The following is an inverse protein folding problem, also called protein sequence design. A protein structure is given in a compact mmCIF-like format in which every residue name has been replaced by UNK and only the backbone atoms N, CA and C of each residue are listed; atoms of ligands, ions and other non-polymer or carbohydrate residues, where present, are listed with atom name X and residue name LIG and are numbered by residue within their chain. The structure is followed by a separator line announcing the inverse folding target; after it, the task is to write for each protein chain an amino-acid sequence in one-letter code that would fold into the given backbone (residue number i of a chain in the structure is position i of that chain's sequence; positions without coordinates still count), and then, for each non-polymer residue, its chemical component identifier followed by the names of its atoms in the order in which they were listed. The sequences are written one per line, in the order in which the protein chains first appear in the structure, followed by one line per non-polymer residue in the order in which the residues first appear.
data_IF_193924435946
#
_entry.id   IF_193924435946
#
_cell.length_a   1.000
_cell.length_b   1.000
_cell.length_c   1.000
_cell.angle_alpha   90.00
_cell.angle_beta   90.00
_cell.angle_gamma   90.00
#
_symmetry.space_group_name_H-M   'P 1'
#
loop_
_entity.id
_entity.type
_entity.pdbx_description
1 polymer ?
#
# COMPACT_ATOMS: atom_id res chain seq x y z
N UNK A 1 51.72 -34.46 -8.13
CA UNK A 1 50.20 -33.55 -7.66
C UNK A 1 49.97 -32.55 -7.59
N UNK A 2 48.98 -31.81 -9.10
CA UNK A 2 49.83 -30.53 -8.92
C UNK A 2 47.38 -30.32 -9.19
N UNK A 3 47.68 -29.76 -7.44
CA UNK A 3 45.51 -29.85 -7.77
C UNK A 3 44.63 -28.23 -8.35
N UNK A 4 43.84 -28.92 -9.49
CA UNK A 4 43.15 -27.76 -10.53
C UNK A 4 42.52 -27.08 -9.70
N UNK A 5 42.44 -25.82 -9.66
CA UNK A 5 41.26 -24.93 -8.99
C UNK A 5 40.43 -24.90 -10.09
N UNK A 6 38.93 -24.94 -9.99
CA UNK A 6 38.19 -25.05 -10.67
C UNK A 6 37.35 -23.08 -10.48
N UNK A 7 37.59 -22.47 -11.72
CA UNK A 7 36.95 -21.12 -11.87
C UNK A 7 35.07 -21.36 -11.64
N UNK A 8 35.32 -20.12 -10.86
CA UNK A 8 33.79 -19.85 -10.78
C UNK A 8 33.00 -18.90 -11.81
N UNK A 9 32.34 -19.35 -12.58
CA UNK A 9 31.69 -18.36 -13.73
C UNK A 9 30.13 -18.55 -13.30
N UNK A 10 29.44 -17.33 -12.96
CA UNK A 10 28.03 -16.90 -13.86
C UNK A 10 26.85 -17.77 -12.87
N UNK A 11 26.60 -17.18 -11.85
CA UNK A 11 24.94 -16.81 -11.77
C UNK A 11 24.26 -15.91 -10.70
N UNK A 12 24.98 -14.62 -11.72
CA UNK A 12 24.09 -13.36 -11.44
C UNK A 12 22.80 -12.75 -12.58
N UNK A 13 22.98 -13.26 -13.63
CA UNK A 13 22.69 -12.80 -14.57
C UNK A 13 20.74 -13.49 -14.86
N UNK A 14 20.62 -14.38 -14.07
CA UNK A 14 19.10 -15.10 -14.64
C UNK A 14 17.93 -14.38 -13.66
N UNK A 15 17.98 -13.75 -12.58
CA UNK A 15 17.46 -12.27 -11.41
C UNK A 15 16.80 -11.53 -12.17
N UNK A 16 18.70 -10.72 -12.60
CA UNK A 16 18.23 -9.33 -13.34
C UNK A 16 17.37 -9.21 -14.92
N UNK A 17 17.55 -10.26 -15.42
CA UNK A 17 16.70 -10.54 -16.51
C UNK A 17 15.45 -10.69 -16.76
N UNK A 18 14.83 -11.36 -15.29
CA UNK A 18 12.97 -11.68 -15.44
C UNK A 18 12.29 -10.39 -14.72
N UNK A 19 13.38 -9.59 -14.19
CA UNK A 19 12.67 -8.11 -13.75
C UNK A 19 12.46 -6.95 -14.48
N UNK A 20 13.62 -7.22 -15.78
CA UNK A 20 13.45 -6.52 -16.58
C UNK A 20 12.78 -7.07 -17.64
N UNK A 21 12.09 -8.21 -17.97
CA UNK A 21 11.57 -8.66 -18.80
C UNK A 21 10.06 -8.68 -18.36
N UNK A 22 9.56 -8.58 -16.92
CA UNK A 22 8.03 -8.25 -16.13
C UNK A 22 7.93 -6.69 -16.37
N UNK A 23 8.84 -5.67 -16.50
CA UNK A 23 8.24 -4.39 -16.59
C UNK A 23 8.58 -4.15 -17.74
N UNK A 24 9.40 -4.86 -18.74
CA UNK A 24 8.84 -4.59 -20.35
C UNK A 24 8.25 -4.95 -20.92
N UNK A 25 7.48 -6.01 -20.57
CA UNK A 25 5.58 -6.95 -21.20
C UNK A 25 4.84 -5.27 -20.33
N UNK A 26 5.18 -4.51 -19.49
CA UNK A 26 4.07 -3.89 -19.37
C UNK A 26 3.92 -2.13 -19.94
N UNK A 27 4.73 -1.96 -20.51
CA UNK A 27 5.23 -0.37 -20.79
C UNK A 27 5.71 0.06 -20.01
N UNK A 28 5.46 0.08 -18.84
CA UNK A 28 6.07 0.97 -17.75
C UNK A 28 7.64 1.01 -17.18
N UNK A 29 8.60 0.10 -18.06
CA UNK A 29 9.76 0.20 -18.12
C UNK A 29 9.93 0.99 -19.29
N UNK A 30 9.11 1.69 -20.00
CA UNK A 30 9.92 2.53 -20.99
C UNK A 30 8.70 3.60 -21.66
N UNK A 31 7.55 3.65 -21.24
CA UNK A 31 7.24 5.00 -21.20
C UNK A 31 7.62 5.95 -20.33
N UNK A 32 7.98 7.56 -20.27
CA UNK A 32 7.93 8.63 -20.15
C UNK A 32 6.72 8.69 -19.50
N UNK A 33 5.77 8.40 -19.85
CA UNK A 33 4.57 8.90 -19.26
C UNK A 33 4.44 7.99 -17.94
N UNK A 34 3.57 9.44 -16.81
CA UNK A 34 3.29 8.98 -15.78
C UNK A 34 2.27 7.99 -15.69
N UNK A 35 1.89 7.03 -14.21
CA UNK A 35 0.73 6.39 -14.09
C UNK A 35 0.16 7.16 -13.63
N UNK A 36 -1.93 7.56 -14.18
CA UNK A 36 -2.74 8.35 -14.14
C UNK A 36 -3.82 7.16 -13.57
N UNK A 37 -3.88 6.76 -12.31
CA UNK A 37 -4.81 5.84 -11.60
C UNK A 37 -5.82 6.66 -10.98
N UNK A 38 -6.83 5.70 -11.17
CA UNK A 38 -8.10 6.41 -10.03
C UNK A 38 -8.36 4.83 -9.54
N UNK A 39 -9.15 5.29 -7.81
CA UNK A 39 -9.24 3.77 -7.10
C UNK A 39 -11.17 4.10 -7.42
N UNK A 40 -11.81 3.12 -7.44
CA UNK A 40 -12.84 3.46 -7.41
C UNK A 40 -13.75 1.63 -6.85
N UNK A 41 -14.39 1.39 -6.28
CA UNK A 41 -14.98 0.39 -5.38
C UNK A 41 -15.98 0.07 -5.80
N UNK A 42 -17.05 0.48 -6.36
CA UNK A 42 -18.17 0.43 -7.25
C UNK A 42 -18.33 1.25 -8.06
N UNK A 43 -19.20 0.79 -9.45
CA UNK A 43 -19.60 1.37 -9.93
C UNK A 43 -21.26 0.97 -10.71
N UNK A 44 -22.54 1.91 -10.92
CA UNK A 44 -23.67 1.50 -10.86
C UNK A 44 -24.02 2.21 -12.47
N UNK A 45 -23.05 3.48 -12.82
CA UNK A 45 -23.40 3.65 -13.95
C UNK A 45 -23.31 2.75 -15.34
N UNK A 46 -23.02 3.19 -16.43
CA UNK A 46 -22.56 2.62 -18.02
C UNK A 46 -21.53 2.56 -17.82
N UNK A 47 -20.66 1.28 -18.23
CA UNK A 47 -19.10 1.75 -18.26
C UNK A 47 -18.63 2.23 -19.63
N UNK A 48 -19.16 1.97 -20.80
CA UNK A 48 -18.61 2.99 -21.86
C UNK A 48 -18.61 4.71 -21.52
N UNK A 49 -19.31 4.80 -21.00
CA UNK A 49 -19.69 5.87 -20.34
C UNK A 49 -18.42 6.60 -19.71
N UNK A 50 -17.92 5.59 -18.80
CA UNK A 50 -16.94 5.75 -17.81
C UNK A 50 -15.79 5.41 -18.49
N UNK A 51 -15.19 4.67 -19.27
CA UNK A 51 -14.32 4.25 -20.18
C UNK A 51 -13.83 5.71 -21.18
N UNK A 52 -14.93 6.10 -21.33
CA UNK A 52 -15.03 7.54 -22.14
C UNK A 52 -14.58 8.99 -21.54
N UNK A 53 -14.99 8.92 -20.56
CA UNK A 53 -14.38 9.77 -19.54
C UNK A 53 -12.76 9.50 -19.04
N UNK A 54 -12.56 8.72 -18.67
CA UNK A 54 -11.20 8.07 -18.39
C UNK A 54 -9.94 8.35 -18.93
N UNK A 55 -10.84 7.83 -20.97
CA UNK A 55 -9.96 8.17 -21.50
C UNK A 55 -9.50 9.85 -21.99
N UNK A 56 -10.85 10.77 -21.75
CA UNK A 56 -10.86 12.43 -21.98
C UNK A 56 -9.71 13.24 -20.83
N UNK A 57 -9.36 11.85 -19.73
CA UNK A 57 -9.06 12.57 -18.44
C UNK A 57 -7.59 11.90 -18.26
N UNK A 58 -7.12 11.01 -19.56
CA UNK A 58 -5.65 10.59 -19.52
C UNK A 58 -5.75 9.41 -18.63
N UNK A 59 -6.73 9.01 -17.55
CA UNK A 59 -6.57 7.49 -16.90
C UNK A 59 -5.97 6.77 -17.51
N UNK A 60 -4.97 6.15 -17.19
CA UNK A 60 -4.60 4.73 -17.95
C UNK A 60 -4.40 3.70 -17.21
N UNK A 61 -4.48 4.16 -15.49
CA UNK A 61 -4.44 2.89 -14.90
C UNK A 61 -6.31 2.95 -13.61
N UNK A 62 -6.69 1.96 -13.08
CA UNK A 62 -7.81 1.39 -12.67
C UNK A 62 -7.79 0.43 -11.21
N UNK A 63 -7.84 1.45 -10.37
CA UNK A 63 -7.47 0.30 -8.63
C UNK A 63 -8.80 0.04 -8.20
N UNK A 64 -9.32 -1.03 -8.39
CA UNK A 64 -10.97 -1.38 -8.38
C UNK A 64 -10.74 -2.81 -7.42
N UNK A 65 -11.89 -2.65 -6.78
CA UNK A 65 -12.22 -3.68 -5.92
C UNK A 65 -12.63 -5.27 -6.72
N UNK A 66 -12.50 -5.99 -6.14
CA UNK A 66 -12.71 -7.57 -6.47
C UNK A 66 -14.02 -7.74 -7.31
N UNK A 67 -14.74 -6.96 -6.88
CA UNK A 67 -16.28 -7.58 -7.02
C UNK A 67 -16.92 -6.65 -8.75
N UNK A 68 -16.48 -5.33 -8.62
CA UNK A 68 -16.02 -4.06 -9.99
C UNK A 68 -15.40 -5.12 -11.44
N UNK A 69 -14.34 -5.31 -10.97
CA UNK A 69 -13.11 -5.97 -11.50
C UNK A 69 -13.44 -7.62 -12.50
N UNK A 70 -14.49 -8.46 -11.79
CA UNK A 70 -15.01 -9.73 -11.88
C UNK A 70 -16.09 -8.97 -12.62
N UNK A 71 -16.77 -8.19 -12.84
CA UNK A 71 -17.38 -7.80 -14.49
C UNK A 71 -16.94 -7.97 -15.74
N UNK A 72 -17.14 -8.70 -16.83
CA UNK A 72 -16.46 -8.95 -17.90
C UNK A 72 -16.19 -7.70 -18.57
N UNK A 73 -17.41 -7.04 -18.65
CA UNK A 73 -17.65 -5.65 -19.40
C UNK A 73 -16.66 -5.00 -18.80
N UNK A 74 -16.20 -4.13 -17.73
CA UNK A 74 -15.72 -3.95 -17.35
C UNK A 74 -14.03 -4.08 -17.63
N UNK A 75 -13.36 -5.15 -17.42
CA UNK A 75 -11.98 -5.74 -17.97
C UNK A 75 -11.99 -5.58 -19.15
N UNK A 76 -13.44 -6.08 -20.36
CA UNK A 76 -12.81 -5.43 -21.67
C UNK A 76 -13.20 -4.17 -22.47
N UNK A 77 -13.74 -3.27 -21.49
CA UNK A 77 -13.59 -2.05 -21.78
C UNK A 77 -12.19 -1.35 -21.24
N UNK A 78 -11.48 -2.19 -20.20
CA UNK A 78 -10.28 -1.59 -19.84
C UNK A 78 -8.97 -2.02 -20.53
N UNK A 79 -9.20 -3.15 -20.91
CA UNK A 79 -8.31 -3.60 -21.98
C UNK A 79 -8.78 -2.45 -23.32
N UNK A 80 -9.30 -2.22 -23.91
CA UNK A 80 -10.12 -1.46 -25.42
C UNK A 80 -9.07 0.06 -25.25
N UNK A 81 -9.31 0.20 -24.24
CA UNK A 81 -9.17 1.63 -23.75
C UNK A 81 -7.39 1.75 -22.99
N UNK A 82 -6.59 0.31 -22.82
CA UNK A 82 -5.21 0.49 -22.19
C UNK A 82 -5.28 0.93 -21.09
N UNK A 83 -6.63 0.71 -20.08
CA UNK A 83 -6.29 0.95 -18.73
C UNK A 83 -6.00 -0.23 -18.23
N UNK A 84 -4.81 -0.26 -17.36
CA UNK A 84 -4.30 -1.23 -16.60
C UNK A 84 -5.47 -1.66 -15.39
N UNK A 85 -5.58 -2.90 -14.65
CA UNK A 85 -6.34 -3.02 -13.72
C UNK A 85 -5.80 -3.93 -12.80
N UNK A 86 -6.02 -2.95 -11.55
CA UNK A 86 -5.28 -3.38 -10.43
C UNK A 86 -6.45 -3.83 -9.30
N UNK A 87 -6.42 -5.25 -8.63
CA UNK A 87 -7.22 -5.56 -7.60
C UNK A 87 -7.18 -5.12 -6.24
N UNK A 88 -8.03 -3.74 -5.54
CA UNK A 88 -7.44 -3.52 -4.27
C UNK A 88 -7.70 -4.50 -3.61
N UNK A 89 -6.52 -5.25 -2.29
CA UNK A 89 -6.91 -6.15 -1.69
C UNK A 89 -6.86 -6.11 -0.11
N UNK A 90 -7.78 -6.00 0.61
CA UNK A 90 -6.98 -5.41 2.25
C UNK A 90 -6.66 -6.53 2.72
N UNK A 91 -5.27 -6.59 3.42
CA UNK A 91 -4.06 -7.87 3.46
C UNK A 91 -5.01 -8.19 5.64
N UNK A 92 -4.45 -7.24 6.17
CA UNK A 92 -4.97 -7.34 7.88
C UNK A 92 -6.63 -6.61 8.12
N UNK A 93 -6.92 -5.82 6.82
CA UNK A 93 -8.25 -5.50 7.80
C UNK A 93 -9.16 -6.14 7.16
N UNK A 94 -9.69 -6.86 8.15
CA UNK A 94 -10.56 -7.89 7.48
C UNK A 94 -11.89 -8.49 8.65
N UNK A 95 -12.82 -7.26 8.80
CA UNK A 95 -13.84 -7.21 9.72
C UNK A 95 -14.67 -8.50 9.37
N UNK A 96 -14.67 -9.07 8.54
CA UNK A 96 -15.84 -10.30 8.27
C UNK A 96 -15.01 -11.58 9.63
N UNK A 97 -13.48 -11.64 8.86
CA UNK A 97 -13.04 -12.51 9.77
C UNK A 97 -12.75 -12.19 11.24
N UNK A 98 -12.60 -11.09 11.86
CA UNK A 98 -13.20 -10.83 13.56
C UNK A 98 -14.00 -10.69 13.71
N UNK A 99 -15.23 -10.72 13.33
CA UNK A 99 -16.09 -11.20 13.75
C UNK A 99 -16.70 -12.50 13.54
N UNK A 100 -16.51 -13.32 13.21
CA UNK A 100 -16.29 -14.96 13.05
C UNK A 100 -15.22 -15.85 14.05
N UNK A 101 -14.41 -14.88 13.73
CA UNK A 101 -13.14 -15.62 15.05
C UNK A 101 -12.62 -14.23 15.80
N UNK A 102 -13.38 -13.53 16.86
CA UNK A 102 -12.49 -12.53 17.44
C UNK A 102 -11.58 -12.85 18.58
N UNK A 103 -10.57 -13.76 18.40
CA UNK A 103 -9.33 -14.32 18.47
C UNK A 103 -8.16 -14.15 17.46
N UNK A 104 -8.71 -13.65 16.67
CA UNK A 104 -8.03 -13.18 15.58
C UNK A 104 -7.68 -11.22 15.50
N UNK A 105 -8.45 -11.04 16.58
CA UNK A 105 -7.93 -9.10 16.87
C UNK A 105 -5.91 -9.47 16.55
N UNK A 106 -5.89 -8.05 16.36
CA UNK A 106 -4.53 -7.29 17.01
C UNK A 106 -5.45 -6.75 18.60
N UNK A 107 -4.18 -7.05 19.40
CA UNK A 107 -4.33 -6.53 20.39
C UNK A 107 -3.07 -5.25 20.58
N UNK A 108 -3.55 -3.81 21.33
CA UNK A 108 -2.48 -2.61 21.24
C UNK A 108 -2.10 -3.02 22.16
N UNK A 109 -1.07 -1.72 22.97
CA UNK A 109 -0.10 -1.84 24.21
C UNK A 109 -1.29 -1.87 25.46
N UNK A 110 -2.47 -0.78 25.00
CA UNK A 110 -3.30 -0.34 25.80
C UNK A 110 -4.09 -1.92 26.57
N UNK A 111 -4.05 -3.20 25.61
CA UNK A 111 -4.79 -4.34 25.52
C UNK A 111 -6.39 -4.40 25.00
N UNK A 112 -6.41 -3.32 24.37
CA UNK A 112 -7.89 -2.79 23.65
C UNK A 112 -7.14 -3.76 22.46
N UNK A 113 -8.80 -3.87 21.93
CA UNK A 113 -9.03 -4.87 20.36
C UNK A 113 -8.41 -3.46 19.32
N UNK A 114 -7.74 -3.91 18.66
CA UNK A 114 -6.97 -3.40 17.57
C UNK A 114 -8.36 -2.67 16.48
N UNK A 115 -9.30 -1.75 16.83
CA UNK A 115 -10.31 -1.49 16.43
C UNK A 115 -10.71 0.05 16.40
N UNK A 116 -10.69 1.26 15.66
CA UNK A 116 -11.42 2.46 16.01
C UNK A 116 -12.20 2.47 14.86
N UNK A 117 -13.30 3.37 15.22
CA UNK A 117 -14.04 3.37 14.01
C UNK A 117 -14.84 2.27 13.16
N UNK A 118 -14.68 2.82 12.41
CA UNK A 118 -14.63 1.32 10.92
C UNK A 118 -13.46 0.44 10.92
N UNK A 119 -12.24 1.08 11.19
CA UNK A 119 -10.99 0.32 10.80
C UNK A 119 -10.69 -0.72 12.40
N UNK A 120 -10.47 -2.15 11.42
CA UNK A 120 -10.56 -2.91 12.65
C UNK A 120 -9.05 -4.45 11.86
N UNK A 121 -8.28 -4.76 12.62
CA UNK A 121 -7.12 -5.02 12.13
C UNK A 121 -7.40 -6.99 12.95
N UNK A 122 -6.88 -8.00 11.98
CA UNK A 122 -6.33 -9.11 12.49
C UNK A 122 -4.65 -9.13 12.71
N UNK A 123 -4.53 -10.21 13.37
CA UNK A 123 -3.13 -10.16 14.37
C UNK A 123 -2.22 -10.78 12.81
N UNK A 124 -1.06 -9.89 12.41
CA UNK A 124 -0.24 -10.51 11.07
C UNK A 124 1.06 -11.43 11.09
N UNK A 125 0.42 -11.83 12.93
CA UNK A 125 1.26 -13.13 13.19
C UNK A 125 0.53 -14.16 13.20
N UNK A 126 -0.86 -14.52 12.81
CA UNK A 126 -1.92 -15.10 12.23
C UNK A 126 -1.29 -16.12 10.95
N UNK A 127 -0.32 -17.37 11.19
CA UNK A 127 0.04 -18.07 10.15
C UNK A 127 -1.14 -18.32 9.16
N UNK A 128 -1.95 -19.44 9.89
CA UNK A 128 -3.04 -19.86 8.84
C UNK A 128 -3.97 -18.58 8.35
N UNK A 129 -4.51 -17.63 8.89
CA UNK A 129 -4.99 -16.34 8.66
C UNK A 129 -4.25 -15.80 7.25
N UNK A 130 -3.14 -15.84 7.31
CA UNK A 130 -2.03 -15.47 6.23
C UNK A 130 -2.00 -16.61 4.60
N UNK A 131 -1.81 -17.50 5.08
CA UNK A 131 -2.21 -18.51 3.96
C UNK A 131 -3.42 -18.92 3.19
N UNK A 132 -4.69 -18.82 4.24
CA UNK A 132 -5.97 -18.47 3.53
C UNK A 132 -5.82 -16.95 2.78
N UNK A 133 -5.42 -16.11 3.10
CA UNK A 133 -5.20 -14.58 2.78
C UNK A 133 -4.41 -15.01 1.40
N UNK A 134 -3.23 -15.77 0.90
CA UNK A 134 -2.78 -15.67 0.12
C UNK A 134 -3.52 -16.85 -0.80
N UNK A 135 -3.85 -17.95 -0.90
CA UNK A 135 -5.18 -18.65 -1.36
C UNK A 135 -5.74 -18.04 -1.76
N UNK A 136 -6.74 -16.88 -1.59
CA UNK A 136 -7.47 -16.31 -1.72
C UNK A 136 -7.33 -15.15 -3.00
N UNK A 137 -5.53 -14.32 -2.63
CA UNK A 137 -5.30 -13.94 -3.70
C UNK A 137 -4.97 -15.00 -4.96
N UNK A 138 -4.88 -16.29 -4.89
CA UNK A 138 -4.71 -16.98 -5.84
C UNK A 138 -5.61 -17.58 -6.65
N UNK A 139 -6.74 -17.68 -6.06
CA UNK A 139 -8.36 -17.88 -7.31
C UNK A 139 -8.17 -16.03 -7.76
N UNK A 140 -8.44 -15.11 -6.81
CA UNK A 140 -9.08 -13.88 -7.50
C UNK A 140 -8.19 -13.53 -8.91
N UNK A 141 -6.84 -13.89 -8.77
CA UNK A 141 -5.69 -14.06 -9.88
C UNK A 141 -6.38 -14.51 -10.96
N UNK A 142 -6.56 -15.88 -10.84
CA UNK A 142 -6.85 -16.75 -12.07
C UNK A 142 -8.25 -16.68 -12.47
N UNK A 143 -9.00 -15.70 -11.96
CA UNK A 143 -11.02 -15.79 -12.25
C UNK A 143 -10.65 -14.59 -12.94
N UNK A 144 -9.89 -13.44 -12.39
CA UNK A 144 -10.30 -12.06 -12.91
C UNK A 144 -8.87 -11.61 -13.86
N UNK A 145 -7.90 -12.28 -13.82
CA UNK A 145 -6.89 -12.07 -14.71
C UNK A 145 -6.47 -10.87 -14.55
N UNK A 146 -6.00 -9.81 -13.27
CA UNK A 146 -6.08 -8.67 -13.53
C UNK A 146 -4.10 -8.52 -13.74
N UNK A 147 -4.11 -6.96 -14.40
CA UNK A 147 -2.75 -6.78 -14.63
C UNK A 147 -2.32 -6.92 -13.51
N UNK A 148 -2.26 -6.17 -12.11
CA UNK A 148 -1.75 -6.16 -11.21
C UNK A 148 -2.51 -5.96 -9.46
N UNK A 149 -2.14 -6.31 -8.49
CA UNK A 149 -2.85 -6.21 -6.95
C UNK A 149 -2.67 -5.18 -6.21
N UNK A 150 -2.69 -4.62 -5.60
CA UNK A 150 -2.80 -3.75 -4.75
C UNK A 150 -2.96 -3.83 -3.43
N UNK A 151 -1.74 -3.96 -2.57
CA UNK A 151 -1.78 -5.07 -1.25
C UNK A 151 -1.77 -3.81 -0.37
N UNK A 152 -3.58 -3.91 0.02
CA UNK A 152 -4.23 -2.85 0.87
C UNK A 152 -4.04 -3.24 2.37
N UNK A 153 -3.84 -2.06 3.28
CA UNK A 153 -4.03 -2.55 4.38
C UNK A 153 -3.04 -3.69 5.34
N UNK A 154 -1.68 -3.99 4.53
CA UNK A 154 -0.25 -4.37 4.40
C UNK A 154 0.45 -4.08 5.78
N UNK A 155 -0.48 -3.54 7.09
CA UNK A 155 0.50 -3.11 8.16
C UNK A 155 0.30 -3.53 9.55
N UNK A 156 0.77 -2.91 10.70
CA UNK A 156 0.13 -3.35 12.20
C UNK A 156 -1.33 -2.10 12.24
N UNK A 157 -2.28 -2.27 13.16
CA UNK A 157 -3.22 -1.69 13.09
C UNK A 157 -2.86 -0.41 13.38
N UNK A 158 -3.48 0.98 12.64
CA UNK A 158 -3.40 2.38 13.29
C UNK A 158 -4.29 3.10 12.40
N UNK A 159 -5.12 3.57 12.74
CA UNK A 159 -6.15 4.49 11.84
C UNK A 159 -5.12 5.74 11.63
N UNK A 160 -4.65 5.90 10.88
CA UNK A 160 -3.57 6.96 10.33
C UNK A 160 -4.17 7.98 10.26
N UNK A 161 -5.48 7.50 9.45
CA UNK A 161 -6.15 8.79 9.27
C UNK A 161 -6.76 10.50 9.92
N UNK A 162 -6.58 9.56 11.19
CA UNK A 162 -6.84 10.32 12.51
C UNK A 162 -5.80 10.91 13.26
N UNK A 163 -4.64 10.80 12.38
CA UNK A 163 -3.48 11.05 13.27
C UNK A 163 -2.68 12.54 12.66
N UNK A 164 -3.28 13.35 13.12
CA UNK A 164 -2.93 14.69 13.04
C UNK A 164 -1.37 14.93 13.13
N UNK A 165 -1.05 16.38 12.95
CA UNK A 165 0.78 16.64 13.29
C UNK A 165 0.97 16.98 14.49
N UNK A 166 0.10 17.05 15.01
CA UNK A 166 -0.07 17.88 16.62
C UNK A 166 0.41 16.56 17.70
N UNK A 167 0.40 15.38 17.07
CA UNK A 167 0.36 14.35 17.77
C UNK A 167 2.00 14.32 18.27
N UNK A 168 2.02 13.39 19.15
CA UNK A 168 2.92 12.85 19.77
C UNK A 168 3.22 11.51 19.74
N UNK A 169 4.45 10.75 19.81
CA UNK A 169 4.75 9.50 19.30
C UNK A 169 3.91 8.29 20.07
N UNK A 170 3.94 8.79 21.53
CA UNK A 170 3.81 8.41 22.76
C UNK A 170 1.80 8.21 22.34
N UNK A 171 0.98 9.09 21.94
CA UNK A 171 -0.22 9.41 22.08
C UNK A 171 -0.64 8.07 20.78
N UNK A 172 0.03 7.59 20.10
CA UNK A 172 -0.28 6.60 18.97
C UNK A 172 -0.27 5.38 19.43
N UNK A 173 -1.26 4.39 20.01
CA UNK A 173 -1.12 2.70 19.99
C UNK A 173 -0.55 1.90 18.94
N UNK A 174 0.35 1.41 19.88
CA UNK A 174 0.96 0.25 18.81
C UNK A 174 1.12 -1.16 19.73
N UNK A 175 0.85 -2.05 18.26
CA UNK A 175 0.16 -3.40 18.04
C UNK A 175 0.81 -4.10 17.43
N UNK A 176 1.05 -5.31 17.32
CA UNK A 176 0.15 -6.02 17.98
C UNK A 176 0.86 -6.94 19.55
N UNK A 177 0.14 -7.15 20.63
CA UNK A 177 1.00 -7.78 21.66
C UNK A 177 -0.26 -8.72 22.48
N UNK A 178 -1.04 -9.09 21.43
CA UNK A 178 -1.63 -10.86 21.80
C UNK A 178 -0.26 -11.68 22.47
N UNK A 179 -0.96 -12.80 22.65
CA UNK A 179 0.04 -13.91 23.03
C UNK A 179 0.25 -14.79 21.94
N UNK A 180 0.02 -14.64 20.98
CA UNK A 180 0.64 -15.39 19.64
C UNK A 180 1.69 -14.42 19.12
N UNK A 181 1.93 -12.89 19.44
CA UNK A 181 3.03 -12.09 18.86
C UNK A 181 4.11 -12.28 20.03
N UNK A 182 3.49 -12.62 21.30
CA UNK A 182 4.38 -12.04 22.26
C UNK A 182 5.12 -13.60 22.60
N UNK A 183 4.85 -14.94 22.17
CA UNK A 183 5.29 -16.05 21.97
C UNK A 183 6.15 -16.44 21.11
N UNK A 184 5.48 -15.70 19.75
CA UNK A 184 6.34 -15.51 18.44
C UNK A 184 7.40 -14.84 18.69
N UNK A 185 7.33 -13.82 19.01
CA UNK A 185 8.67 -12.91 18.98
C UNK A 185 9.69 -13.74 20.38
N UNK A 186 9.40 -13.68 21.32
CA UNK A 186 10.26 -15.32 22.17
C UNK A 186 11.17 -15.78 21.07
N UNK A 187 10.28 -16.91 20.82
CA UNK A 187 10.64 -17.84 19.79
C UNK A 187 11.69 -17.36 18.62
N UNK A 188 11.65 -16.32 18.01
CA UNK A 188 12.19 -15.45 16.88
C UNK A 188 13.11 -15.27 17.06
N UNK A 189 13.51 -14.33 18.52
CA UNK A 189 14.38 -13.30 18.87
C UNK A 189 15.14 -13.98 19.93
N UNK A 190 14.83 -14.99 20.83
CA UNK A 190 15.52 -15.19 21.80
C UNK A 190 15.51 -14.25 23.27
N UNK A 191 14.88 -13.19 23.24
CA UNK A 191 14.23 -12.28 24.21
C UNK A 191 13.41 -13.11 24.92
N UNK A 192 13.67 -13.54 25.99
CA UNK A 192 12.71 -14.01 27.12
C UNK A 192 11.94 -12.72 28.00
N UNK A 193 10.51 -13.40 27.94
CA UNK A 193 9.52 -12.02 28.92
C UNK A 193 9.77 -12.78 30.53
N UNK A 194 10.16 -11.91 31.31
CA UNK A 194 9.72 -11.99 32.71
C UNK A 194 8.74 -12.25 32.95
N UNK A 195 8.62 -13.64 33.94
CA UNK A 195 7.86 -14.35 34.13
C UNK A 195 6.39 -13.82 35.18
N UNK A 196 5.29 -13.89 34.13
CA UNK A 196 4.09 -13.46 34.37
C UNK A 196 3.51 -12.30 34.24
N UNK A 197 4.70 -11.73 33.07
CA UNK A 197 4.24 -10.56 32.24
C UNK A 197 2.96 -10.90 31.19
N UNK A 198 2.22 -10.27 31.15
CA UNK A 198 1.19 -10.73 29.61
C UNK A 198 0.35 -9.31 29.48
N UNK A 199 -0.10 -9.04 28.03
CA UNK A 199 -0.70 -8.08 27.94
C UNK A 199 -0.26 -6.45 27.90
N UNK A 200 -0.58 -6.08 28.27
CA UNK A 200 -0.07 -4.85 28.62
C UNK A 200 1.01 -4.43 29.47
N UNK A 201 1.01 -5.22 30.41
CA UNK A 201 2.09 -5.51 31.28
C UNK A 201 3.54 -6.24 30.21
N UNK A 202 3.98 -6.91 29.88
CA UNK A 202 4.47 -7.52 28.80
C UNK A 202 4.50 -6.11 27.33
N UNK A 203 3.58 -5.41 26.86
CA UNK A 203 3.96 -4.40 26.05
C UNK A 203 4.60 -3.51 27.07
N UNK A 204 4.61 -2.94 27.93
CA UNK A 204 5.05 -2.03 28.63
C UNK A 204 7.02 -2.29 28.77
N UNK A 205 7.03 -3.44 28.86
CA UNK A 205 8.38 -4.10 29.57
C UNK A 205 9.28 -4.21 28.31
N UNK A 206 8.60 -4.56 26.97
CA UNK A 206 9.32 -4.75 25.68
C UNK A 206 9.12 -3.59 25.19
N UNK A 207 8.18 -2.20 25.06
CA UNK A 207 8.49 -1.06 24.72
C UNK A 207 9.59 -0.03 25.69
N UNK A 208 9.75 -0.17 26.77
CA UNK A 208 10.68 0.54 27.95
C UNK A 208 12.39 -0.53 27.44
N UNK A 209 12.34 -1.28 27.00
CA UNK A 209 13.55 -2.29 26.99
C UNK A 209 14.33 -2.92 25.49
N UNK A 210 13.23 -3.10 24.92
CA UNK A 210 13.81 -3.84 23.35
C UNK A 210 12.84 -3.29 22.24
N UNK A 211 12.50 -2.23 22.69
CA UNK A 211 11.48 -1.23 21.66
C UNK A 211 12.58 -1.50 19.84
N UNK A 212 13.67 -1.49 19.58
CA UNK A 212 14.36 -1.73 18.48
C UNK A 212 14.10 -2.92 17.83
N UNK A 213 14.65 -3.88 18.61
CA UNK A 213 14.25 -5.26 18.27
C UNK A 213 12.61 -5.86 18.31
N UNK A 214 12.05 -5.31 18.67
CA UNK A 214 10.62 -5.28 18.77
C UNK A 214 9.89 -4.85 17.36
N UNK A 215 10.13 -3.01 16.98
CA UNK A 215 9.61 -3.14 15.56
C UNK A 215 10.82 -3.67 14.44
N UNK A 216 12.18 -4.47 14.43
CA UNK A 216 12.84 -4.62 13.75
C UNK A 216 11.89 -6.43 13.58
N UNK A 217 11.52 -6.65 14.20
CA UNK A 217 10.50 -8.05 14.06
C UNK A 217 8.78 -7.87 13.63
N UNK A 218 8.36 -7.07 14.27
CA UNK A 218 7.53 -6.43 13.34
C UNK A 218 7.05 -5.98 12.00
N UNK A 219 8.50 -5.61 11.59
CA UNK A 219 8.49 -5.22 10.11
C UNK A 219 9.11 -6.41 9.65
N UNK A 220 9.70 -7.24 10.00
CA UNK A 220 10.38 -8.89 9.35
C UNK A 220 8.90 -9.65 9.18
N UNK A 221 7.71 -9.31 9.88
CA UNK A 221 6.57 -10.24 9.78
C UNK A 221 5.97 -9.34 8.37
N UNK A 222 5.75 -7.92 8.80
CA UNK A 222 5.02 -7.80 7.60
C UNK A 222 6.09 -7.48 5.81
N UNK A 223 7.13 -7.70 5.93
CA UNK A 223 7.76 -7.91 4.98
C UNK A 223 7.82 -9.72 4.46
N UNK A 224 7.44 -10.70 5.68
CA UNK A 224 7.36 -11.78 5.38
C UNK A 224 6.09 -12.13 4.59
N UNK A 225 5.21 -11.13 5.10
CA UNK A 225 3.49 -11.69 4.90
C UNK A 225 3.66 -11.50 3.19
N UNK A 226 4.54 -9.71 2.75
CA UNK A 226 4.30 -9.51 1.52
C UNK A 226 5.49 -10.85 0.60
N UNK A 227 6.37 -11.08 0.98
CA UNK A 227 6.86 -12.27 0.23
C UNK A 227 6.34 -13.10 0.05
N UNK A 228 5.52 -13.53 1.09
CA UNK A 228 4.53 -14.90 0.57
C UNK A 228 3.65 -14.47 -0.27
N UNK A 229 2.86 -13.36 -0.03
CA UNK A 229 2.02 -12.63 -0.89
C UNK A 229 2.43 -12.74 -2.01
N UNK A 230 3.87 -11.77 -2.73
CA UNK A 230 4.13 -11.56 -4.01
C UNK A 230 4.79 -13.38 -4.75
N UNK A 231 4.99 -14.37 -4.13
CA UNK A 231 5.63 -15.88 -4.44
C UNK A 231 4.22 -15.96 -4.82
N UNK A 232 3.24 -16.28 -4.10
CA UNK A 232 1.92 -16.80 -4.40
C UNK A 232 1.36 -16.17 -5.99
N UNK A 233 1.64 -15.01 -5.57
CA UNK A 233 0.34 -14.26 -6.73
C UNK A 233 1.27 -14.27 -7.57
N UNK A 234 2.72 -14.34 -7.77
CA UNK A 234 3.96 -14.49 -9.26
C UNK A 234 3.87 -16.11 -9.61
N UNK A 235 3.94 -17.01 -8.87
CA UNK A 235 3.84 -18.15 -9.03
C UNK A 235 2.09 -18.20 -10.11
N UNK A 236 1.34 -17.80 -9.72
CA UNK A 236 -0.36 -17.67 -10.58
C UNK A 236 -0.01 -16.90 -11.93
N UNK A 237 0.40 -15.70 -12.28
CA UNK A 237 0.65 -14.94 -13.10
C UNK A 237 1.82 -14.08 -13.05
N UNK A 238 3.09 -14.64 -13.34
CA UNK A 238 4.57 -14.23 -13.20
C UNK A 238 5.02 -12.54 -13.88
N UNK A 239 3.84 -12.24 -14.30
CA UNK A 239 4.07 -11.11 -15.10
C UNK A 239 3.03 -9.80 -14.25
N UNK A 240 2.23 -10.75 -13.35
CA UNK A 240 1.38 -9.83 -12.08
C UNK A 240 2.53 -8.33 -11.47
N UNK A 241 2.03 -7.48 -11.82
CA UNK A 241 2.25 -5.95 -11.02
C UNK A 241 2.14 -6.34 -9.26
N UNK A 242 2.81 -5.74 -8.68
CA UNK A 242 2.58 -5.60 -7.33
C UNK A 242 2.75 -4.36 -7.05
N UNK A 243 1.74 -4.15 -6.02
CA UNK A 243 1.85 -2.36 -5.70
C UNK A 243 1.43 -3.26 -3.97
N UNK A 244 2.09 -1.32 -3.52
CA UNK A 244 1.82 -1.68 -2.07
C UNK A 244 1.38 -0.10 -1.49
N UNK A 245 0.23 -0.48 -0.76
CA UNK A 245 -0.22 1.01 0.03
C UNK A 245 0.84 1.30 1.70
N UNK A 246 1.37 2.44 1.79
CA UNK A 246 2.08 2.66 2.50
C UNK A 246 1.10 3.96 3.57
N UNK A 247 0.79 3.38 4.89
CA UNK A 247 1.04 5.33 5.23
C UNK A 247 1.78 6.49 5.37
N UNK A 248 0.81 8.08 4.81
CA UNK A 248 2.00 8.44 4.14
C UNK A 248 3.02 9.55 5.70
N UNK A 249 3.66 8.58 5.99
CA UNK A 249 4.56 9.11 7.22
C UNK A 249 5.75 9.15 6.32
N UNK A 250 6.48 9.63 6.86
CA UNK A 250 8.22 10.70 6.33
C UNK A 250 8.62 9.27 7.51
N UNK A 251 9.56 8.92 7.06
CA UNK A 251 11.06 7.90 8.00
C UNK A 251 11.22 8.68 9.43
N UNK A 252 11.04 9.59 9.38
CA UNK A 252 11.20 10.60 10.91
C UNK A 252 9.66 11.14 11.58
N UNK A 253 8.55 10.93 10.69
CA UNK A 253 7.76 11.51 11.32
C UNK A 253 6.87 10.82 12.57
N UNK A 254 6.86 11.52 13.50
CA UNK A 254 6.12 10.94 14.98
C UNK A 254 6.67 9.84 15.54
N UNK A 255 8.44 10.49 15.16
CA UNK A 255 9.18 9.27 16.11
C UNK A 255 9.31 8.37 15.70
N UNK A 256 9.19 7.62 14.12
CA UNK A 256 9.85 6.77 12.99
C UNK A 256 8.57 6.01 12.67
N UNK A 257 7.28 6.63 13.54
CA UNK A 257 6.20 5.46 13.40
C UNK A 257 5.64 4.41 12.62
N UNK A 258 5.93 5.14 11.32
CA UNK A 258 5.78 4.22 10.38
C UNK A 258 6.51 3.01 10.13
N UNK A 259 7.72 2.54 10.60
CA UNK A 259 8.26 1.16 11.28
C UNK A 259 7.55 0.87 12.66
N UNK A 260 7.92 1.81 13.37
CA UNK A 260 7.63 1.56 15.33
C UNK A 260 6.19 0.92 15.55
N UNK A 261 5.27 1.81 14.43
CA UNK A 261 3.84 1.73 14.97
C UNK A 261 3.15 0.46 13.54
N UNK A 262 3.80 0.95 12.21
CA UNK A 262 2.49 0.17 11.02
C UNK A 262 3.58 -1.00 10.76
N UNK A 263 4.60 -0.87 10.83
CA UNK A 263 5.79 -2.08 10.78
C UNK A 263 5.87 -1.94 9.19
N UNK A 264 5.70 -0.82 8.83
CA UNK A 264 6.30 -0.56 6.98
C UNK A 264 7.97 0.25 7.06
N UNK A 265 8.69 -1.17 6.93
CA UNK A 265 10.15 -0.45 6.81
C UNK A 265 10.05 -1.14 5.36
N UNK A 266 9.85 0.18 4.31
CA UNK A 266 9.82 0.58 3.18
C UNK A 266 11.23 0.30 2.27
N UNK A 267 12.72 0.03 3.36
CA UNK A 267 13.93 -0.26 2.66
C UNK A 267 13.82 -1.95 2.28
N UNK A 268 13.29 -3.00 3.16
CA UNK A 268 13.06 -4.04 3.61
C UNK A 268 11.65 -4.13 2.44
N UNK A 269 10.83 -3.62 2.04
CA UNK A 269 9.29 -4.12 1.41
C UNK A 269 9.46 -3.41 -0.04
N UNK A 270 10.60 -2.59 -0.19
CA UNK A 270 10.59 -1.92 -1.66
C UNK A 270 11.10 -3.17 -2.98
N UNK A 271 11.98 -3.91 -2.36
CA UNK A 271 12.59 -5.16 -3.28
C UNK A 271 11.57 -6.24 -3.59
N UNK A 272 10.68 -6.20 -2.92
CA UNK A 272 9.65 -7.31 -3.03
C UNK A 272 8.14 -7.02 -4.14
N UNK A 273 8.16 -5.39 -4.06
CA UNK A 273 6.99 -4.73 -5.09
C UNK A 273 7.39 -4.24 -5.88
N UNK A 274 6.38 -4.00 -6.94
CA UNK A 274 7.06 -3.06 -8.37
C UNK A 274 6.81 -1.92 -8.20
N UNK A 275 5.68 -1.38 -7.03
CA UNK A 275 5.36 -0.09 -6.77
C UNK A 275 4.96 0.16 -5.21
N UNK A 276 5.10 1.50 -5.04
CA UNK A 276 4.74 2.11 -3.57
C UNK A 276 3.79 3.08 -3.57
N UNK A 277 2.90 2.93 -3.27
CA UNK A 277 1.73 4.16 -3.24
C UNK A 277 1.58 4.66 -1.81
N UNK A 278 2.27 5.61 -1.51
CA UNK A 278 1.77 6.65 0.05
C UNK A 278 0.44 6.99 0.06
N UNK A 279 -0.59 6.91 0.52
CA UNK A 279 -1.45 7.40 0.79
C UNK A 279 -1.94 8.98 1.29
N UNK A 280 -1.36 9.88 -0.04
CA UNK A 280 -1.18 11.24 0.62
C UNK A 280 -2.38 11.94 0.69
N UNK A 281 -2.90 11.74 1.67
CA UNK A 281 -4.51 12.22 1.74
C UNK A 281 -3.91 13.78 2.44
N UNK A 282 -3.24 14.63 2.22
CA UNK A 282 -3.07 15.87 2.85
C UNK A 282 -3.90 16.79 3.70
N UNK A 283 -5.21 16.83 2.41
CA UNK A 283 -6.43 17.82 3.18
C UNK A 283 -6.82 17.43 4.68
N UNK A 284 -7.30 16.17 4.69
CA UNK A 284 -8.15 15.47 6.03
C UNK A 284 -6.80 15.49 6.40
N UNK A 285 -5.49 15.39 6.70
CA UNK A 285 -4.63 15.23 7.29
C UNK A 285 -3.96 16.48 7.87
N UNK A 286 -4.88 17.61 7.90
CA UNK A 286 -4.10 18.93 7.52
C UNK A 286 -2.88 19.52 7.38
N UNK A 287 -2.35 18.77 6.63
CA UNK A 287 -1.64 19.27 5.74
C UNK A 287 -1.44 19.96 4.16
N UNK A 288 -0.60 20.42 4.01
CA UNK A 288 -0.63 21.66 2.99
C UNK A 288 -0.22 21.02 1.65
N UNK A 289 -0.59 21.43 0.65
CA UNK A 289 -0.19 20.29 -0.60
C UNK A 289 1.21 19.98 -1.04
N UNK A 290 1.92 20.88 -0.60
CA UNK A 290 3.68 20.87 -0.67
C UNK A 290 4.20 19.58 0.36
N UNK A 291 3.16 19.05 1.15
CA UNK A 291 3.38 17.76 2.00
C UNK A 291 3.62 16.76 0.98
N UNK A 292 2.71 16.58 0.18
CA UNK A 292 2.48 15.54 -0.71
C UNK A 292 4.28 14.95 -1.37
N UNK A 293 4.83 16.33 -2.14
CA UNK A 293 5.96 15.84 -2.30
C UNK A 293 6.99 15.73 -1.75
N UNK A 294 6.71 16.17 -0.22
CA UNK A 294 7.93 15.48 1.17
C UNK A 294 8.13 13.97 1.40
N UNK A 295 6.83 13.80 1.20
CA UNK A 295 6.14 12.24 1.41
C UNK A 295 6.91 11.44 0.24
N UNK A 296 6.91 12.32 -0.76
CA UNK A 296 7.28 11.48 -2.28
C UNK A 296 9.07 11.41 -2.39
N UNK A 297 9.33 12.20 -2.01
CA UNK A 297 10.62 12.22 -1.97
C UNK A 297 11.43 11.27 -0.92
N UNK A 298 10.92 11.16 0.76
CA UNK A 298 11.01 10.75 1.62
C UNK A 298 11.16 8.80 1.14
N UNK A 299 10.39 8.53 0.76
CA UNK A 299 9.56 7.17 0.08
C UNK A 299 10.64 6.86 -0.60
N UNK A 300 10.86 7.62 -1.91
CA UNK A 300 11.82 6.82 -3.01
C UNK A 300 13.47 7.46 -2.48
N UNK A 301 13.35 7.79 -1.35
CA UNK A 301 14.76 7.90 -0.77
C UNK A 301 15.18 6.10 -0.35
N UNK A 302 14.37 5.81 0.45
CA UNK A 302 14.00 4.42 1.06
C UNK A 302 14.09 3.10 0.07
N UNK A 303 13.32 3.31 -1.44
CA UNK A 303 13.29 2.12 -2.27
C UNK A 303 13.75 2.38 -3.64
N UNK A 304 13.74 1.36 -4.36
CA UNK A 304 14.34 1.39 -5.39
C UNK A 304 12.68 1.27 -6.86
N UNK A 305 11.82 0.79 -5.84
CA UNK A 305 10.30 0.44 -6.57
C UNK A 305 10.08 1.97 -6.83
N UNK A 306 8.49 1.94 -8.00
CA UNK A 306 8.15 3.03 -8.38
C UNK A 306 7.44 3.87 -7.67
N UNK A 307 7.50 5.24 -7.35
CA UNK A 307 6.50 5.59 -5.99
C UNK A 307 5.96 6.50 -7.05
N UNK A 308 4.58 6.03 -6.68
CA UNK A 308 2.98 7.05 -7.19
C UNK A 308 1.99 6.80 -5.79
N UNK A 309 2.21 8.24 -5.13
CA UNK A 309 1.56 9.02 -4.43
C UNK A 309 -0.35 8.49 -4.68
N UNK A 310 -0.74 8.08 -3.81
CA UNK A 310 -2.65 8.78 -3.69
C UNK A 310 -3.07 9.95 -3.01
N UNK A 311 -3.77 10.67 -3.67
CA UNK A 311 -4.00 11.78 -3.23
C UNK A 311 -5.73 12.08 -3.05
N UNK A 312 -5.86 12.52 -2.24
CA UNK A 312 -7.72 12.98 -1.61
C UNK A 312 -7.99 13.85 -2.87
N UNK A 313 -9.34 13.63 -3.18
CA UNK A 313 -10.05 14.21 -4.32
C UNK A 313 -11.06 15.13 -3.47
N UNK A 314 -11.74 14.64 -2.65
CA UNK A 314 -12.90 15.35 -1.87
C UNK A 314 -13.08 15.23 -0.40
N UNK A 315 -13.38 15.97 0.29
CA UNK A 315 -13.60 16.43 1.28
C UNK A 315 -13.88 15.09 2.35
N UNK A 316 -13.39 14.59 3.25
CA UNK A 316 -12.93 13.47 4.23
C UNK A 316 -12.98 14.01 5.62
N UNK A 317 -13.34 13.61 6.40
CA UNK A 317 -12.87 13.21 7.99
C UNK A 317 -13.09 14.88 8.59
N UNK A 318 -12.99 16.05 8.16
CA UNK A 318 -12.77 17.18 8.59
C UNK A 318 -13.95 18.21 7.65
N UNK A 319 -13.96 19.13 8.26
CA UNK A 319 -15.27 20.35 8.06
C UNK A 319 -14.87 21.17 6.78
N UNK A 320 -13.44 22.01 6.81
CA UNK A 320 -12.93 22.30 5.45
C UNK A 320 -13.12 21.90 4.56
N UNK A 321 -13.67 22.92 3.50
CA UNK A 321 -13.57 22.51 2.35
C UNK A 321 -12.23 22.63 1.47
N UNK A 322 -12.14 21.48 0.50
CA UNK A 322 -11.07 20.79 -0.74
C UNK A 322 -11.34 22.29 -1.74
N UNK A 323 -10.58 23.54 -1.50
CA UNK A 323 -10.69 24.05 -2.96
C UNK A 323 -10.20 23.04 -4.08
N UNK A 324 -10.48 23.79 -5.04
CA UNK A 324 -10.38 23.53 -6.65
C UNK A 324 -8.77 24.06 -6.65
N UNK A 325 -8.32 25.21 -6.24
CA UNK A 325 -6.92 25.37 -6.00
C UNK A 325 -5.63 25.03 -5.44
N UNK A 326 -6.69 24.45 -3.83
CA UNK A 326 -5.32 23.38 -3.42
C UNK A 326 -5.29 22.09 -3.95
N UNK A 327 -6.32 21.86 -4.61
CA UNK A 327 -6.65 20.80 -5.05
C UNK A 327 -5.52 20.49 -6.55
N UNK A 328 -5.30 21.66 -7.28
CA UNK A 328 -4.49 21.90 -8.16
C UNK A 328 -2.98 21.47 -7.68
N UNK A 329 -2.43 22.34 -6.67
CA UNK A 329 -0.99 22.69 -6.39
C UNK A 329 -1.05 20.83 -5.82
N UNK A 330 -1.66 20.11 -5.17
CA UNK A 330 -1.49 18.63 -4.32
C UNK A 330 -1.43 17.64 -5.53
N UNK A 331 -1.77 17.84 -6.73
CA UNK A 331 -2.19 17.26 -7.49
C UNK A 331 -0.62 17.71 -8.70
N UNK A 332 -0.50 18.87 -8.69
CA UNK A 332 1.32 19.46 -9.38
C UNK A 332 2.02 18.54 -8.78
N UNK A 333 1.84 18.86 -7.06
CA UNK A 333 2.91 18.31 -6.14
C UNK A 333 3.29 17.16 -6.00
N UNK A 334 2.01 15.88 -6.18
CA UNK A 334 1.89 14.51 -6.80
C UNK A 334 2.67 14.24 -7.62
N UNK A 335 2.84 14.86 -8.74
CA UNK A 335 3.34 14.69 -10.22
C UNK A 335 5.13 14.93 -10.26
N UNK A 336 5.48 15.71 -9.52
CA UNK A 336 6.95 16.34 -9.41
C UNK A 336 7.55 15.10 -9.49
N UNK A 337 8.79 14.77 -10.11
CA UNK A 337 10.09 14.15 -9.96
C UNK A 337 10.08 14.28 -8.24
N UNK A 338 10.52 12.90 -8.15
CA UNK A 338 10.76 11.68 -8.43
C UNK A 338 9.22 11.03 -8.05
N UNK A 339 8.20 11.49 -8.02
CA UNK A 339 6.77 10.59 -8.77
C UNK A 339 6.97 9.90 -10.27
N UNK A 340 6.29 9.03 -10.09
CA UNK A 340 5.94 8.07 -11.13
C UNK A 340 4.74 7.99 -11.60
N UNK A 341 3.84 9.05 -11.28
CA UNK A 341 2.46 9.35 -11.21
C UNK A 341 1.58 9.42 -10.31
N UNK A 342 -0.18 9.52 -10.07
CA UNK A 342 -0.49 9.92 -9.42
C UNK A 342 -2.28 9.46 -9.19
N UNK A 343 -2.31 8.51 -7.93
CA UNK A 343 -3.57 7.83 -7.94
C UNK A 343 -4.82 8.74 -7.24
N UNK A 344 -5.74 9.11 -8.05
CA UNK A 344 -7.39 9.45 -7.45
C UNK A 344 -7.62 8.86 -6.46
N UNK A 345 -7.52 9.36 -5.10
CA UNK A 345 -8.80 8.42 -4.18
C UNK A 345 -9.92 9.83 -4.08
N UNK A 346 -11.29 9.41 -4.49
CA UNK A 346 -11.45 8.34 -5.85
C UNK A 346 -12.34 9.04 -6.87
N UNK A 347 -12.76 8.22 -7.50
CA UNK A 347 -13.60 8.46 -8.83
C UNK A 347 -14.73 9.13 -8.41
N UNK A 348 -15.69 8.19 -7.32
CA UNK A 348 -17.05 9.04 -7.34
C UNK A 348 -17.04 10.84 -6.68
N UNK A 349 -15.50 10.83 -6.09
CA UNK A 349 -15.77 12.08 -5.69
C UNK A 349 -14.98 12.82 -6.73
N UNK A 350 -14.39 12.03 -7.63
CA UNK A 350 -13.87 13.12 -8.36
C UNK A 350 -14.83 13.42 -9.61
N UNK A 351 -15.89 12.48 -10.15
CA UNK A 351 -16.67 12.73 -11.15
C UNK A 351 -17.89 13.24 -10.58
N UNK A 352 -17.82 14.14 -9.22
CA UNK A 352 -18.93 15.00 -8.90
C UNK A 352 -18.05 16.27 -8.70
N UNK A 353 -17.29 16.61 -8.97
CA UNK A 353 -16.19 18.15 -9.25
C UNK A 353 -15.94 18.48 -10.37
N UNK A 354 -16.81 18.81 -11.19
CA UNK A 354 -16.67 19.03 -12.60
C UNK A 354 -15.34 20.01 -13.16
N UNK A 355 -14.91 21.07 -11.96
CA UNK A 355 -13.76 21.68 -11.93
C UNK A 355 -12.61 21.18 -11.69
N UNK A 356 -12.24 20.57 -11.12
CA UNK A 356 -11.60 18.91 -10.53
C UNK A 356 -10.84 18.10 -12.11
N UNK A 357 -12.12 17.58 -12.48
CA UNK A 357 -12.25 16.82 -13.61
C UNK A 357 -11.17 17.83 -14.57
N UNK A 358 -11.68 19.26 -15.14
CA UNK A 358 -11.51 20.34 -15.99
C UNK A 358 -9.93 20.27 -15.80
N UNK A 359 -9.49 20.61 -14.75
CA UNK A 359 -8.07 20.66 -14.15
C UNK A 359 -7.29 19.32 -14.06
N UNK A 360 -7.68 18.27 -14.59
CA UNK A 360 -7.08 16.96 -14.55
C UNK A 360 -7.01 17.01 -15.87
N UNK A 361 -7.67 16.95 -17.16
CA UNK A 361 -7.47 17.15 -18.05
C UNK A 361 -6.81 18.12 -18.80
N UNK A 362 -7.01 19.38 -18.40
CA UNK A 362 -6.41 20.62 -18.88
C UNK A 362 -4.50 20.41 -18.88
N UNK A 363 -4.19 19.44 -17.32
CA UNK A 363 -2.83 19.46 -16.71
C UNK A 363 -1.91 18.24 -17.61
N UNK A 364 -3.00 17.31 -18.16
CA UNK A 364 -2.62 15.95 -18.71
C UNK A 364 -2.04 16.19 -20.11
N UNK A 365 -2.97 17.36 -20.54
CA UNK A 365 -3.11 17.40 -22.60
C UNK A 365 -2.13 18.18 -22.51
N UNK A 366 -1.84 19.53 -21.69
CA UNK A 366 -0.63 20.03 -21.94
C UNK A 366 0.59 19.45 -21.74
N UNK A 367 0.79 17.75 -21.17
CA UNK A 367 2.13 16.92 -21.46
C UNK A 367 2.55 16.78 -22.47
N UNK A 368 1.01 16.11 -23.24
CA UNK A 368 1.10 15.70 -24.80
C UNK A 368 1.20 16.17 -25.52
N UNK A 369 1.17 17.64 -25.84
CA UNK A 369 1.74 18.90 -26.79
C UNK A 369 2.82 19.17 -26.33
N UNK A 370 3.63 19.27 -25.37
CA UNK A 370 5.31 19.20 -25.35
C UNK A 370 6.28 18.68 -25.65
N UNK A 371 5.95 16.99 -26.21
CA UNK A 371 6.63 16.37 -26.62
C UNK A 371 6.46 16.56 -27.94
#
# INVERSE_FOLDING_TARGET
MKTRKPTLIFILGIAASAWAASVRAFGLGKSHDPMIGVKIYAYDGALPALFGEWRSLGINAAFASPELAAREEFRSLARRHGVSVFLILPIFFNPRETKADPGLFALTDRGERAKDDWVEFVCPSRPDYLSRRVDWIKALIRDIDPDGISLDFIRYFVFWEMIYPERTPESIANSCFDRSCLEKFQKDTGIILPAGLVGTSAARWILAAHKPEWTAWKCGLIAGAVKSIVAGAKAVKPGLVINLHSVPWRSKDFGGAIKVVAGQDLSSLGPLVDLVSPMCYWHMLKRKPAWVREVVEDVSSQTRAMVVPSIQVGNAYINDKLSLEEFKEAFDEALRPPSRGVIFWNWDALAKEPGKTAAVAARLKGRINKN
#
